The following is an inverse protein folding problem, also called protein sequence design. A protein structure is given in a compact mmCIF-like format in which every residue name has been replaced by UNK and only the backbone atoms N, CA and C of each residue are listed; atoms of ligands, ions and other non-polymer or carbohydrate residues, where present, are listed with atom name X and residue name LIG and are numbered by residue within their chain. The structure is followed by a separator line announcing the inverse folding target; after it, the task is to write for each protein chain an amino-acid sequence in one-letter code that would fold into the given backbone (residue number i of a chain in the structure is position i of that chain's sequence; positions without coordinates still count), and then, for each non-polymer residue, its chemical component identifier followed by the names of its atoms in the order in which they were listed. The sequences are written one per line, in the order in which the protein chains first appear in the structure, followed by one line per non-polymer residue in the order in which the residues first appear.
data_IF_339156152529
#
_entry.id   IF_339156152529
#
_cell.length_a   1.000
_cell.length_b   1.000
_cell.length_c   1.000
_cell.angle_alpha   90.00
_cell.angle_beta   90.00
_cell.angle_gamma   90.00
#
_symmetry.space_group_name_H-M   'P 1'
#
loop_
_entity.id
_entity.type
_entity.pdbx_description
1 polymer ?
#
# COMPACT_ATOMS: atom_id res chain seq x y z
N UNK A 1 55.71 -59.69 2.99
CA UNK A 1 56.24 -58.06 3.19
C UNK A 1 54.66 -57.41 2.31
N UNK A 2 53.65 -57.59 2.75
CA UNK A 2 52.19 -56.88 2.58
C UNK A 2 51.79 -56.50 3.46
N UNK A 3 51.02 -55.24 3.72
CA UNK A 3 50.12 -54.62 4.43
C UNK A 3 50.50 -54.11 5.33
N UNK A 4 50.89 -52.65 4.85
CA UNK A 4 50.72 -51.41 5.63
C UNK A 4 51.15 -50.12 4.80
N UNK A 5 49.32 -50.00 4.12
CA UNK A 5 49.87 -48.73 3.22
C UNK A 5 48.35 -48.37 2.99
N UNK A 6 47.18 -48.80 3.98
CA UNK A 6 46.31 -48.79 3.71
C UNK A 6 44.94 -48.02 4.21
N UNK A 7 45.61 -47.43 5.58
CA UNK A 7 45.28 -47.00 6.82
C UNK A 7 44.96 -45.57 6.61
N UNK A 8 45.58 -44.67 6.22
CA UNK A 8 46.17 -42.85 6.29
C UNK A 8 45.63 -42.26 5.28
N UNK A 9 44.15 -42.89 4.51
CA UNK A 9 43.14 -41.74 4.23
C UNK A 9 41.90 -41.80 4.41
N UNK A 10 41.56 -42.25 5.66
CA UNK A 10 40.26 -41.94 6.35
C UNK A 10 40.01 -41.03 7.09
N UNK A 11 41.11 -39.65 6.92
CA UNK A 11 41.07 -38.41 8.04
C UNK A 11 41.00 -37.24 6.98
N UNK A 12 40.21 -37.31 6.30
CA UNK A 12 39.86 -35.90 5.84
C UNK A 12 38.22 -36.09 5.38
N UNK A 13 37.78 -35.73 6.72
CA UNK A 13 36.09 -35.43 6.87
C UNK A 13 36.30 -34.27 6.48
N UNK A 14 36.17 -33.36 5.52
CA UNK A 14 35.84 -32.07 5.52
C UNK A 14 34.91 -31.49 6.11
N UNK A 15 34.97 -30.86 7.30
CA UNK A 15 34.17 -30.05 8.28
C UNK A 15 33.82 -28.70 7.29
N UNK A 16 32.57 -28.96 6.15
CA UNK A 16 32.32 -27.94 5.05
C UNK A 16 31.70 -27.19 6.10
N UNK A 17 31.98 -26.17 6.51
CA UNK A 17 30.96 -25.03 7.73
C UNK A 17 30.32 -24.27 6.48
N UNK A 18 29.12 -24.77 6.19
CA UNK A 18 28.23 -23.73 5.09
C UNK A 18 28.27 -22.29 5.92
N UNK A 19 29.29 -21.36 4.86
CA UNK A 19 29.39 -20.04 5.01
C UNK A 19 27.40 -18.99 4.68
N UNK A 20 26.65 -19.35 5.79
CA UNK A 20 25.64 -19.00 5.41
C UNK A 20 25.41 -17.68 5.72
N UNK A 21 25.02 -16.67 4.65
CA UNK A 21 24.23 -15.11 5.03
C UNK A 21 23.09 -15.32 5.22
N UNK A 22 22.50 -15.24 6.45
CA UNK A 22 21.77 -14.84 7.01
C UNK A 22 20.94 -12.72 6.37
N UNK A 23 20.24 -13.11 5.70
CA UNK A 23 19.97 -11.60 5.07
C UNK A 23 18.35 -12.06 5.92
N UNK A 24 17.92 -10.94 7.19
CA UNK A 24 16.86 -10.53 7.18
C UNK A 24 15.64 -10.16 6.71
N UNK A 25 14.28 -10.80 6.85
CA UNK A 25 13.56 -10.43 6.34
C UNK A 25 12.98 -8.92 6.00
N UNK A 26 13.06 -8.14 5.31
CA UNK A 26 13.31 -6.26 5.00
C UNK A 26 11.92 -6.17 4.17
N UNK A 27 11.27 -5.73 4.80
CA UNK A 27 9.62 -5.18 4.45
C UNK A 27 9.98 -3.26 4.33
N UNK A 28 9.75 -2.76 3.68
CA UNK A 28 9.75 -1.08 3.01
C UNK A 28 8.17 -1.06 2.50
N UNK A 29 7.26 0.09 2.98
CA UNK A 29 6.58 0.76 2.53
C UNK A 29 6.88 2.27 2.72
N UNK A 30 6.43 2.81 2.12
CA UNK A 30 6.75 4.63 2.03
C UNK A 30 5.47 5.27 0.88
N UNK A 31 5.22 6.36 1.88
CA UNK A 31 4.10 6.60 0.71
C UNK A 31 4.54 8.34 0.53
N UNK A 32 4.20 9.17 -0.43
CA UNK A 32 4.54 11.00 -0.22
C UNK A 32 3.21 11.50 0.40
N UNK A 33 2.05 10.80 0.67
CA UNK A 33 1.06 11.40 1.72
C UNK A 33 0.20 10.25 2.56
N UNK A 34 -0.49 10.90 3.73
CA UNK A 34 -0.92 9.88 4.47
C UNK A 34 -2.59 10.49 4.95
N UNK A 35 -2.76 11.61 4.54
CA UNK A 35 -4.25 12.28 4.55
C UNK A 35 -4.78 12.82 3.18
N UNK A 36 -6.04 12.30 3.05
CA UNK A 36 -6.13 12.92 1.68
C UNK A 36 -7.48 13.98 2.71
N UNK A 37 -7.76 15.38 1.75
CA UNK A 37 -8.16 16.49 2.30
C UNK A 37 -9.17 17.12 0.87
N UNK A 38 -10.30 16.77 1.13
CA UNK A 38 -11.41 17.41 0.05
C UNK A 38 -12.04 18.63 0.52
N UNK A 39 -11.18 20.05 0.31
CA UNK A 39 -12.36 21.44 0.64
C UNK A 39 -13.23 21.36 -0.53
N UNK A 40 -14.44 21.65 -0.24
CA UNK A 40 -15.46 21.37 -1.11
C UNK A 40 -15.85 22.90 -1.13
N UNK A 41 -15.17 23.72 -0.19
CA UNK A 41 -15.95 25.53 -0.34
C UNK A 41 -15.20 26.13 -1.26
N UNK A 42 -13.46 25.86 -2.11
CA UNK A 42 -12.88 25.92 -3.25
C UNK A 42 -13.39 25.77 -4.06
N UNK A 43 -14.44 24.56 -4.17
CA UNK A 43 -14.83 23.89 -5.53
C UNK A 43 -16.08 24.72 -6.04
N UNK A 44 -16.65 24.41 -7.41
CA UNK A 44 -18.30 25.06 -7.79
C UNK A 44 -19.37 24.14 -6.87
N UNK A 45 -19.26 23.85 -5.68
CA UNK A 45 -20.48 23.19 -4.99
C UNK A 45 -21.80 24.67 -5.11
N UNK A 46 -22.90 23.44 -4.89
CA UNK A 46 -23.01 22.50 -5.42
C UNK A 46 -22.66 21.82 -7.05
N UNK A 47 -22.05 20.73 -7.50
CA UNK A 47 -22.06 20.61 -8.59
C UNK A 47 -23.40 20.35 -9.37
N UNK A 48 -23.28 20.64 -10.66
CA UNK A 48 -24.04 21.02 -12.30
C UNK A 48 -25.15 19.11 -11.75
N UNK A 49 -24.68 17.98 -11.33
CA UNK A 49 -25.55 17.19 -11.35
C UNK A 49 -25.09 16.22 -10.44
N UNK A 50 -25.29 15.00 -9.54
CA UNK A 50 -25.31 14.23 -9.11
C UNK A 50 -25.29 12.69 -9.61
N UNK A 51 -24.56 11.33 -9.34
CA UNK A 51 -23.44 11.82 -8.67
C UNK A 51 -22.10 12.78 -9.58
N UNK A 52 -21.13 13.43 -9.01
CA UNK A 52 -19.84 14.12 -9.30
C UNK A 52 -19.19 14.13 -8.58
N UNK A 53 -17.55 13.98 -9.06
CA UNK A 53 -16.74 13.32 -8.46
C UNK A 53 -15.58 14.77 -8.53
N UNK A 54 -15.18 14.86 -6.97
CA UNK A 54 -14.32 15.57 -7.14
C UNK A 54 -12.61 15.03 -6.45
N UNK A 55 -11.60 15.37 -7.60
CA UNK A 55 -10.09 15.17 -7.31
C UNK A 55 -10.08 16.16 -5.24
N UNK A 56 -8.85 15.23 -4.33
CA UNK A 56 -8.55 15.83 -3.16
C UNK A 56 -7.87 17.46 -3.38
N UNK A 57 -8.09 17.92 -2.71
CA UNK A 57 -7.33 19.45 -2.47
C UNK A 57 -5.95 18.87 -2.05
N UNK A 58 -5.88 18.13 -0.91
CA UNK A 58 -4.01 17.66 -0.46
C UNK A 58 -4.70 15.59 -0.54
N UNK A 59 -3.40 15.03 -1.15
CA UNK A 59 -2.47 16.22 -1.81
C UNK A 59 -3.12 16.67 -3.45
N UNK A 60 -1.82 17.32 -3.75
CA UNK A 60 -2.25 17.67 -5.48
C UNK A 60 -1.60 17.09 -5.98
N UNK A 61 -2.08 15.85 -6.44
CA UNK A 61 -2.13 15.00 -7.46
C UNK A 61 -2.07 13.41 -6.89
N UNK A 62 -1.89 12.51 -7.67
CA UNK A 62 -1.53 11.19 -7.50
C UNK A 62 -0.57 10.83 -6.49
N UNK A 63 -0.67 10.33 -5.47
CA UNK A 63 0.02 9.35 -4.21
C UNK A 63 1.05 8.57 -5.48
N UNK A 64 2.11 8.25 -4.70
CA UNK A 64 3.26 7.23 -5.08
C UNK A 64 3.35 6.34 -4.16
N UNK A 65 2.87 5.32 -3.85
CA UNK A 65 3.18 4.01 -3.00
C UNK A 65 4.52 3.90 -3.84
N UNK A 66 5.44 3.29 -2.46
CA UNK A 66 6.83 2.61 -3.07
C UNK A 66 7.11 1.41 -2.18
N UNK A 67 7.58 0.10 -2.72
CA UNK A 67 6.94 -1.35 -2.02
C UNK A 67 8.42 -1.99 -2.13
N UNK A 68 9.15 -2.05 -1.34
CA UNK A 68 9.77 -3.29 -1.27
C UNK A 68 9.98 -4.49 -0.65
N UNK A 69 9.84 -5.91 -1.12
CA UNK A 69 10.00 -6.90 0.21
C UNK A 69 10.41 -7.97 -0.17
N UNK A 70 11.39 -8.80 0.61
CA UNK A 70 12.23 -9.92 0.40
C UNK A 70 11.53 -11.16 0.49
N UNK A 71 10.21 -11.37 1.25
CA UNK A 71 9.30 -12.50 1.33
C UNK A 71 9.56 -13.36 0.15
N UNK A 72 9.57 -14.65 0.80
CA UNK A 72 9.57 -15.56 -0.33
C UNK A 72 8.13 -15.95 -0.68
N UNK A 73 7.28 -15.44 -0.11
CA UNK A 73 5.40 -15.60 0.26
C UNK A 73 5.04 -15.05 -0.92
N UNK A 74 3.42 -15.37 -0.25
CA UNK A 74 2.33 -13.86 -0.79
C UNK A 74 2.54 -12.75 0.14
N UNK A 75 2.12 -11.82 -0.19
CA UNK A 75 2.27 -10.78 0.70
C UNK A 75 0.62 -9.91 -0.45
N UNK A 76 0.18 -8.93 0.59
CA UNK A 76 -1.15 -8.03 0.43
C UNK A 76 -0.58 -6.57 0.86
N UNK A 77 -0.26 -5.67 -0.20
CA UNK A 77 -0.70 -4.52 0.48
C UNK A 77 -2.08 -4.13 0.79
N UNK A 78 -2.75 -3.62 2.01
CA UNK A 78 -3.88 -3.32 2.65
C UNK A 78 -3.66 -1.81 2.76
N UNK A 79 -4.86 -0.87 2.76
CA UNK A 79 -5.01 0.27 2.98
C UNK A 79 -6.68 0.27 3.89
N UNK A 80 -6.57 0.86 5.05
CA UNK A 80 -7.27 1.38 5.97
C UNK A 80 -7.65 2.39 6.26
N UNK A 81 -9.26 3.46 5.64
CA UNK A 81 -9.28 4.58 5.54
C UNK A 81 -10.55 4.92 6.64
N UNK A 82 -10.44 5.91 7.27
CA UNK A 82 -11.26 6.67 8.05
C UNK A 82 -12.39 6.89 7.14
N UNK A 83 -13.70 7.66 8.10
CA UNK A 83 -14.45 8.74 7.66
C UNK A 83 -14.02 10.01 7.15
N UNK A 84 -14.55 10.15 6.53
CA UNK A 84 -13.57 11.94 6.03
C UNK A 84 -14.69 13.52 7.31
N UNK A 85 -13.96 14.03 8.08
CA UNK A 85 -14.80 14.44 9.21
C UNK A 85 -14.45 16.08 8.43
N UNK A 86 -15.18 16.64 8.19
CA UNK A 86 -15.17 17.99 8.38
C UNK A 86 -15.18 18.87 10.24
N UNK A 87 -15.04 20.12 10.43
CA UNK A 87 -14.82 20.87 11.37
C UNK A 87 -16.05 21.06 11.88
N UNK A 88 -17.19 21.04 11.01
CA UNK A 88 -18.43 21.35 11.57
C UNK A 88 -19.63 20.32 11.74
N UNK A 89 -18.47 19.15 12.26
CA UNK A 89 -19.19 17.95 12.34
C UNK A 89 -19.82 17.07 11.30
N UNK A 90 -19.83 17.39 10.30
CA UNK A 90 -20.46 16.80 8.54
C UNK A 90 -19.10 15.59 8.50
N UNK A 91 -19.89 14.49 8.59
CA UNK A 91 -19.18 12.66 8.04
C UNK A 91 -19.71 12.43 6.80
N UNK A 92 -18.27 12.30 6.20
CA UNK A 92 -18.84 11.27 4.59
C UNK A 92 -17.81 9.90 4.80
N UNK A 93 -18.65 9.11 4.46
CA UNK A 93 -18.21 7.49 4.83
C UNK A 93 -17.13 7.27 3.70
N UNK A 94 -16.25 6.41 4.27
CA UNK A 94 -15.03 6.01 3.28
C UNK A 94 -15.38 5.62 2.20
N UNK A 95 -16.78 5.01 2.06
CA UNK A 95 -17.44 4.41 0.51
C UNK A 95 -17.22 5.59 -0.37
N UNK A 96 -17.63 6.63 0.21
CA UNK A 96 -17.60 7.13 -0.94
C UNK A 96 -16.36 7.84 -1.32
N UNK A 97 -15.30 7.55 -1.27
CA UNK A 97 -13.75 7.86 -1.33
C UNK A 97 -13.41 6.29 -2.30
N UNK A 98 -13.27 6.75 -3.74
CA UNK A 98 -12.91 5.83 -5.01
C UNK A 98 -10.91 6.10 -4.98
N UNK A 99 -10.72 4.80 -5.18
CA UNK A 99 -9.08 4.86 -5.18
C UNK A 99 -9.15 4.25 -6.74
N UNK A 100 -7.89 4.21 -7.61
CA UNK A 100 -7.51 3.40 -8.17
C UNK A 100 -5.87 3.87 -8.41
N UNK A 101 -5.40 2.16 -8.84
CA UNK A 101 -4.42 1.94 -9.26
C UNK A 101 -3.33 2.00 -10.63
N UNK A 102 -2.65 2.72 -10.81
CA UNK A 102 -1.92 2.48 -11.89
C UNK A 102 -2.78 2.64 -13.06
N UNK A 103 -3.79 3.83 -12.77
CA UNK A 103 -5.09 3.89 -13.96
C UNK A 103 -5.51 3.19 -14.27
N UNK A 104 -5.70 2.55 -13.18
CA UNK A 104 -7.09 0.69 -13.72
C UNK A 104 -8.40 1.62 -13.41
N UNK A 105 -9.24 0.51 -12.87
CA UNK A 105 -10.77 1.26 -13.00
C UNK A 105 -10.85 2.23 -11.33
N UNK A 106 -11.68 2.24 -10.93
CA UNK A 106 -12.19 3.07 -9.68
C UNK A 106 -13.05 2.29 -8.50
N UNK A 107 -12.39 2.28 -7.92
CA UNK A 107 -13.27 1.00 -6.84
C UNK A 107 -13.17 1.71 -5.27
N UNK A 108 -14.27 1.63 -4.80
CA UNK A 108 -15.02 2.34 -3.46
C UNK A 108 -13.33 1.77 -2.41
N UNK A 109 -13.46 2.67 -1.52
CA UNK A 109 -11.77 2.43 -0.92
C UNK A 109 -12.64 1.50 0.49
N UNK A 110 -13.66 2.06 0.64
CA UNK A 110 -14.36 1.32 2.00
C UNK A 110 -13.84 1.80 3.46
N UNK A 111 -14.17 0.58 4.61
CA UNK A 111 -13.28 1.07 5.51
C UNK A 111 -11.65 0.11 5.68
N UNK A 112 -11.87 -0.86 4.48
CA UNK A 112 -10.59 -1.87 4.48
C UNK A 112 -10.92 -2.19 3.50
N UNK A 113 -9.30 -2.24 2.41
CA UNK A 113 -9.30 -2.77 1.18
C UNK A 113 -7.63 -3.41 1.07
N UNK A 114 -8.28 -4.50 -0.11
CA UNK A 114 -6.72 -4.85 -0.40
C UNK A 114 -5.96 -4.10 -1.94
N UNK A 115 -5.07 -3.25 -2.17
CA UNK A 115 -4.82 -2.71 -2.76
C UNK A 115 -4.36 -3.38 -4.02
N UNK A 116 -3.41 -4.19 -3.44
CA UNK A 116 -2.44 -5.15 -4.53
C UNK A 116 -2.46 -6.09 -3.98
N UNK A 117 -1.45 -6.73 -4.40
CA UNK A 117 -0.83 -8.69 -3.68
C UNK A 117 -0.19 -8.84 -4.88
N UNK A 118 0.80 -9.74 -4.64
CA UNK A 118 1.95 -10.12 -4.94
C UNK A 118 2.68 -11.95 -4.71
N UNK A 119 3.54 -12.13 -5.11
CA UNK A 119 4.26 -13.03 -5.05
C UNK A 119 5.42 -13.63 -4.90
N UNK A 120 6.73 -13.64 -3.91
CA UNK A 120 8.06 -13.40 -3.85
C UNK A 120 8.24 -12.04 -3.71
N UNK A 121 9.78 -12.40 -3.72
CA UNK A 121 10.39 -10.93 -3.29
C UNK A 121 10.37 -9.89 -4.88
N UNK A 122 10.37 -8.40 -4.57
CA UNK A 122 10.41 -7.57 -5.70
C UNK A 122 11.47 -7.40 -6.20
N UNK A 123 11.47 -7.22 -7.65
CA UNK A 123 12.93 -6.80 -8.24
C UNK A 123 13.50 -5.20 -7.80
N UNK A 124 13.56 -5.08 -6.28
CA UNK A 124 13.77 -3.61 -5.97
C UNK A 124 12.64 -3.01 -5.94
N UNK A 125 12.86 -1.50 -5.66
CA UNK A 125 11.38 -1.36 -5.36
C UNK A 125 10.50 -0.55 -6.58
N UNK A 126 9.46 -1.20 -6.00
CA UNK A 126 8.37 -1.13 -7.27
C UNK A 126 7.93 0.21 -6.66
N UNK A 127 7.03 0.84 -7.70
CA UNK A 127 6.44 2.35 -7.66
C UNK A 127 5.35 1.83 -8.39
N UNK A 128 3.73 2.45 -7.40
CA UNK A 128 2.65 2.42 -7.81
C UNK A 128 2.00 3.95 -7.50
N UNK A 129 1.04 4.13 -8.53
CA UNK A 129 0.31 5.40 -8.86
C UNK A 129 -1.12 5.32 -8.17
N UNK A 130 -1.24 5.71 -7.10
CA UNK A 130 -2.74 6.01 -6.28
C UNK A 130 -3.14 7.31 -6.37
N UNK A 131 -4.57 7.27 -7.03
CA UNK A 131 -5.46 8.11 -7.44
C UNK A 131 -6.78 8.32 -6.37
N UNK A 132 -7.11 9.39 -6.17
CA UNK A 132 -8.24 9.03 -5.32
C UNK A 132 -9.17 10.49 -5.63
N UNK A 133 -10.61 10.21 -5.32
CA UNK A 133 -11.74 11.04 -5.83
C UNK A 133 -13.13 10.75 -4.79
N UNK A 134 -13.60 11.46 -4.47
CA UNK A 134 -14.77 11.79 -3.79
C UNK A 134 -16.07 11.81 -4.73
N UNK A 135 -16.84 10.59 -3.92
CA UNK A 135 -17.88 11.15 -5.08
C UNK A 135 -18.94 11.69 -4.30
N UNK A 136 -19.27 12.77 -4.75
CA UNK A 136 -20.81 13.19 -4.19
C UNK A 136 -22.04 12.53 -4.45
N UNK A 137 -23.24 12.68 -3.36
CA UNK A 137 -24.74 12.19 -3.94
C UNK A 137 -25.31 12.87 -3.69
N UNK A 138 -24.94 13.88 -3.25
CA UNK A 138 -26.45 15.23 -2.88
C UNK A 138 -26.51 15.03 -1.99
N UNK A 139 -26.23 14.42 -0.85
CA UNK A 139 -26.39 14.71 0.59
C UNK A 139 -25.11 15.06 1.61
N UNK A 140 -24.12 15.69 0.99
CA UNK A 140 -23.05 16.02 1.88
C UNK A 140 -23.35 17.70 1.71
N UNK A 141 -22.70 17.90 2.37
CA UNK A 141 -22.97 19.82 3.05
C UNK A 141 -21.34 20.48 2.36
N UNK A 142 -21.37 21.81 2.34
CA UNK A 142 -20.11 21.97 2.01
C UNK A 142 -19.36 22.22 3.36
N UNK A 143 -18.19 22.28 2.99
CA UNK A 143 -16.89 21.99 4.02
C UNK A 143 -15.86 21.37 4.14
N UNK A 144 -14.48 21.37 4.47
CA UNK A 144 -13.47 20.72 4.40
C UNK A 144 -13.12 18.98 4.94
N UNK A 145 -12.84 18.85 4.34
CA UNK A 145 -13.06 17.15 4.58
C UNK A 145 -11.92 16.51 4.81
N UNK A 146 -11.76 15.84 5.95
CA UNK A 146 -10.12 15.21 5.96
C UNK A 146 -10.55 14.11 6.40
N UNK A 147 -9.33 13.01 5.91
CA UNK A 147 -9.39 11.24 6.09
C UNK A 147 -7.97 11.10 6.12
N UNK A 148 -7.59 10.02 6.92
CA UNK A 148 -6.12 9.51 7.24
C UNK A 148 -6.57 7.96 6.63
N UNK A 149 -4.90 7.63 5.83
CA UNK A 149 -4.60 6.41 5.24
C UNK A 149 -4.18 5.34 5.98
N UNK A 150 -4.44 4.39 6.40
CA UNK A 150 -3.13 3.52 7.08
C UNK A 150 -3.00 2.11 5.93
N UNK A 151 -1.73 2.22 5.84
CA UNK A 151 -1.31 1.27 4.94
C UNK A 151 -0.52 0.59 5.61
N UNK A 152 -0.51 -0.88 5.18
CA UNK A 152 -0.13 -2.22 5.82
C UNK A 152 -0.05 -3.11 4.44
N UNK A 153 1.50 -3.37 5.10
CA UNK A 153 2.35 -4.85 4.14
C UNK A 153 2.26 -6.06 4.92
N UNK A 154 1.37 -7.01 4.11
CA UNK A 154 1.02 -8.12 5.29
C UNK A 154 2.07 -9.61 4.23
N UNK A 155 2.01 -10.18 4.89
CA UNK A 155 2.21 -12.01 4.57
C UNK A 155 1.25 -12.74 4.70
N UNK A 156 1.24 -13.03 3.29
CA UNK A 156 -0.34 -14.48 2.94
C UNK A 156 0.11 -15.58 3.34
#
# INVERSE_FOLDING_TARGET
MRSLALLLVLGMALAQVPIGVNLPEGTSLSLNAEEVVFDLTQRNYPPPSFPFAYSPTSPSGPLTLRLFTNLEGGFAVEVEASPLLAEGGGEIPASQVEYRLNGGPWIPLGPKVVLLTGSGPTAGYQSYVLEFRLVLTGQEVPGVYRGSLLFTLSRL
#
